data_IF_207910548739
#
_entry.id   IF_207910548739
#
_cell.length_a   1.000
_cell.length_b   1.000
_cell.length_c   1.000
_cell.angle_alpha   90.00
_cell.angle_beta   90.00
_cell.angle_gamma   90.00
#
_symmetry.space_group_name_H-M   'P 1'
#
loop_
_entity.id
_entity.type
_entity.pdbx_description
1 polymer ?
#
# COMPACT_ATOMS: atom_id res chain seq x y z
N UNK A 1 -46.47 -12.04 54.16
CA UNK A 1 -46.84 -12.86 53.31
C UNK A 1 -47.95 -12.60 52.11
N UNK A 2 -47.27 -12.89 50.68
CA UNK A 2 -48.09 -12.59 49.52
C UNK A 2 -48.64 -10.86 48.56
N UNK A 3 -47.80 -10.79 47.74
CA UNK A 3 -47.76 -10.87 46.44
C UNK A 3 -49.39 -10.49 46.40
N UNK A 4 -49.13 -9.94 44.80
CA UNK A 4 -48.44 -8.85 44.34
C UNK A 4 -49.52 -9.20 42.44
N UNK A 5 -48.78 -8.32 41.60
CA UNK A 5 -49.37 -8.27 40.05
C UNK A 5 -50.74 -7.55 39.90
N UNK A 6 -50.72 -6.57 38.78
CA UNK A 6 -50.70 -6.69 37.62
C UNK A 6 -50.21 -5.52 36.92
N UNK A 7 -49.32 -5.97 35.30
CA UNK A 7 -48.16 -4.72 35.12
C UNK A 7 -49.17 -3.99 34.26
N UNK A 8 -48.21 -3.01 33.04
CA UNK A 8 -48.34 -2.27 32.35
C UNK A 8 -47.20 -2.30 31.55
N UNK A 9 -46.58 -2.73 30.83
CA UNK A 9 -45.75 -3.18 29.53
C UNK A 9 -45.39 -1.78 28.71
N UNK A 10 -44.14 -1.60 28.87
CA UNK A 10 -43.38 -0.57 27.51
C UNK A 10 -42.31 -1.33 26.74
N UNK A 11 -42.63 -1.32 25.91
CA UNK A 11 -41.79 -2.84 24.64
C UNK A 11 -40.25 -1.17 25.12
N UNK A 12 -39.43 -1.78 25.68
CA UNK A 12 -37.90 -1.26 25.31
C UNK A 12 -37.59 -1.23 23.61
N UNK A 13 -37.68 -0.01 22.67
CA UNK A 13 -36.69 -0.14 21.63
C UNK A 13 -35.69 -0.01 21.58
N UNK A 14 -35.00 -1.37 21.29
CA UNK A 14 -33.43 -1.53 20.71
C UNK A 14 -33.17 -0.44 19.95
N UNK A 15 -31.82 0.44 20.76
CA UNK A 15 -31.42 1.17 20.16
C UNK A 15 -30.26 0.84 18.97
N UNK A 16 -30.39 -0.45 17.96
CA UNK A 16 -29.40 -0.60 16.91
C UNK A 16 -28.48 0.80 16.56
N UNK A 17 -27.28 1.12 17.25
CA UNK A 17 -26.44 1.72 16.16
C UNK A 17 -25.56 1.28 15.12
N UNK A 18 -25.88 2.16 13.96
CA UNK A 18 -25.67 1.62 13.00
C UNK A 18 -24.24 2.47 12.71
N UNK A 19 -23.31 1.67 12.04
CA UNK A 19 -22.14 1.74 11.65
C UNK A 19 -22.38 3.33 10.83
N UNK A 20 -21.65 4.45 10.69
CA UNK A 20 -21.53 5.45 10.04
C UNK A 20 -20.33 4.99 9.01
N UNK A 21 -20.39 4.74 7.79
CA UNK A 21 -19.75 5.29 6.73
C UNK A 21 -19.88 6.06 5.67
N UNK A 22 -19.01 7.22 6.31
CA UNK A 22 -19.33 8.56 5.29
C UNK A 22 -17.94 8.41 3.92
N UNK A 23 -18.52 8.27 2.93
CA UNK A 23 -17.91 8.00 1.93
C UNK A 23 -18.40 9.67 1.30
N UNK A 24 -17.15 10.12 0.74
CA UNK A 24 -17.20 11.09 -0.32
C UNK A 24 -15.65 10.43 -1.31
N UNK A 25 -16.45 10.05 -2.05
CA UNK A 25 -16.78 10.28 -3.53
C UNK A 25 -15.51 12.21 -3.95
N UNK A 26 -14.65 11.82 -5.06
CA UNK A 26 -13.66 12.48 -5.65
C UNK A 26 -13.13 11.81 -6.64
N UNK A 27 -13.51 11.23 -7.42
CA UNK A 27 -12.94 11.12 -8.76
C UNK A 27 -12.40 12.57 -9.69
N UNK A 28 -11.15 12.60 -9.37
CA UNK A 28 -10.88 13.93 -10.01
C UNK A 28 -9.75 13.18 -11.34
N UNK A 29 -10.78 13.51 -12.29
CA UNK A 29 -9.57 13.23 -13.72
C UNK A 29 -8.39 14.55 -13.48
N UNK A 30 -7.26 13.87 -13.19
CA UNK A 30 -5.96 14.65 -13.58
C UNK A 30 -5.79 14.75 -14.78
N UNK A 31 -6.31 15.46 -15.70
CA UNK A 31 -5.81 15.87 -17.37
C UNK A 31 -4.69 17.22 -17.06
N UNK A 32 -3.29 16.77 -17.43
CA UNK A 32 -2.43 17.72 -16.96
C UNK A 32 -0.85 16.92 -17.51
N UNK A 33 -1.36 17.13 -19.04
CA UNK A 33 0.45 17.08 -19.81
C UNK A 33 0.76 18.82 -19.44
N UNK A 34 1.85 18.54 -19.21
CA UNK A 34 3.61 19.38 -19.98
C UNK A 34 4.67 18.71 -19.05
N UNK A 35 5.36 17.96 -20.68
CA UNK A 35 6.79 18.66 -20.35
C UNK A 35 8.06 17.51 -19.92
N UNK A 36 8.53 16.85 -20.99
CA UNK A 36 9.68 16.25 -20.82
C UNK A 36 11.35 16.84 -19.87
N UNK A 37 11.26 16.25 -18.97
CA UNK A 37 12.72 16.26 -18.80
C UNK A 37 13.60 14.98 -18.55
N UNK A 38 14.78 14.83 -19.03
CA UNK A 38 15.13 13.39 -18.65
C UNK A 38 15.60 13.49 -16.89
N UNK A 39 15.09 13.86 -16.01
CA UNK A 39 15.02 13.23 -14.99
C UNK A 39 15.23 11.39 -14.94
N UNK A 40 16.84 10.92 -14.70
CA UNK A 40 16.89 9.73 -14.73
C UNK A 40 15.62 9.35 -13.42
N UNK A 41 15.44 8.17 -13.36
CA UNK A 41 14.33 8.10 -12.10
C UNK A 41 15.47 7.88 -10.90
N UNK A 42 16.86 7.74 -10.97
CA UNK A 42 17.97 8.03 -9.38
C UNK A 42 17.95 9.29 -8.64
N UNK A 43 16.89 10.40 -9.07
CA UNK A 43 16.50 11.73 -8.32
C UNK A 43 15.86 11.71 -8.41
N UNK A 44 15.42 11.79 -7.05
CA UNK A 44 13.55 11.82 -6.36
C UNK A 44 13.67 13.58 -5.41
N UNK A 45 12.86 14.31 -5.81
CA UNK A 45 13.13 15.24 -4.62
C UNK A 45 12.61 15.07 -2.83
N UNK A 46 12.98 15.84 -2.22
CA UNK A 46 12.70 15.18 -0.48
C UNK A 46 11.22 14.96 -0.15
N UNK A 47 10.07 15.30 -1.13
CA UNK A 47 8.07 15.26 -1.00
C UNK A 47 7.96 14.96 -2.25
N UNK A 48 7.18 14.06 -2.16
CA UNK A 48 6.07 13.73 -2.97
C UNK A 48 5.09 14.81 -3.19
N UNK A 49 4.88 14.73 -4.92
CA UNK A 49 3.34 16.19 -4.98
C UNK A 49 2.23 15.70 -3.76
N UNK A 50 1.90 16.58 -3.08
CA UNK A 50 0.79 16.59 -2.23
C UNK A 50 -0.46 16.37 -2.61
N UNK A 51 -0.55 17.01 -4.34
CA UNK A 51 -2.09 16.44 -4.68
C UNK A 51 -2.07 15.00 -4.76
N UNK A 52 -0.93 13.92 -5.26
CA UNK A 52 -1.06 13.02 -5.13
C UNK A 52 -1.11 12.25 -3.33
N UNK A 53 0.03 12.85 -2.83
CA UNK A 53 0.08 12.25 -1.53
C UNK A 53 -1.59 12.48 -0.51
N UNK A 54 -2.28 13.23 -1.34
CA UNK A 54 -3.45 13.58 -0.42
C UNK A 54 -4.38 12.14 -0.35
N UNK A 55 -3.90 11.41 -1.54
CA UNK A 55 -4.92 10.27 -2.06
C UNK A 55 -4.47 9.04 -1.23
N UNK A 56 -3.10 8.85 -0.62
CA UNK A 56 -2.33 8.18 0.10
C UNK A 56 -3.21 7.56 1.17
N UNK A 57 -3.48 6.53 1.34
CA UNK A 57 -4.09 5.80 2.74
C UNK A 57 -3.00 5.66 3.72
N UNK A 58 -3.51 5.89 5.11
CA UNK A 58 -2.19 5.90 6.01
C UNK A 58 -2.86 4.77 7.06
N UNK A 59 -2.44 3.95 7.76
CA UNK A 59 -3.10 2.84 8.56
C UNK A 59 -2.32 2.43 9.52
N UNK A 60 -2.53 1.68 10.53
CA UNK A 60 -1.85 2.03 11.87
C UNK A 60 -0.89 0.99 11.77
N UNK A 61 0.33 1.37 12.69
CA UNK A 61 1.26 -0.02 12.70
C UNK A 61 0.79 -1.11 13.21
N UNK A 62 0.74 -2.31 13.21
CA UNK A 62 0.03 -3.37 13.15
C UNK A 62 1.85 -4.30 13.70
N UNK A 63 3.12 -3.12 14.02
CA UNK A 63 3.92 -3.67 14.73
C UNK A 63 4.98 -4.41 13.94
N UNK A 64 6.42 -5.08 14.43
CA UNK A 64 7.96 -5.50 13.63
C UNK A 64 8.15 -6.58 13.92
N UNK A 65 7.20 -7.70 14.06
CA UNK A 65 7.54 -9.37 15.26
C UNK A 65 8.48 -9.46 13.98
N UNK A 66 9.85 -10.38 14.36
CA UNK A 66 10.05 -11.44 13.13
C UNK A 66 9.50 -12.30 13.60
N UNK A 67 8.81 -13.37 12.74
CA UNK A 67 8.30 -14.52 12.77
C UNK A 67 8.96 -15.89 11.89
N UNK A 68 9.03 -16.95 11.48
CA UNK A 68 9.07 -17.93 10.96
C UNK A 68 8.49 -18.00 9.69
N UNK A 69 9.57 -18.09 9.06
CA UNK A 69 9.16 -18.28 7.40
C UNK A 69 8.01 -19.52 7.25
N UNK A 70 6.44 -19.18 6.63
CA UNK A 70 5.58 -20.24 6.15
C UNK A 70 4.88 -19.64 7.02
N UNK A 71 4.66 -19.05 8.61
CA UNK A 71 3.57 -18.84 9.79
C UNK A 71 2.48 -18.07 8.68
N UNK A 72 1.64 -18.31 9.07
CA UNK A 72 0.73 -17.62 8.66
C UNK A 72 0.26 -16.41 9.32
N UNK A 73 0.19 -15.00 9.01
CA UNK A 73 -0.25 -13.67 9.35
C UNK A 73 -1.22 -13.32 8.70
N UNK A 74 -2.15 -12.78 9.67
CA UNK A 74 -3.24 -11.55 9.83
C UNK A 74 -3.39 -10.64 9.48
N UNK A 75 -3.15 -9.86 8.20
CA UNK A 75 -2.96 -8.47 8.53
C UNK A 75 -3.75 -7.82 8.21
N UNK A 76 -4.26 -6.41 8.45
CA UNK A 76 -5.16 -5.26 8.41
C UNK A 76 -5.24 -4.70 7.21
N UNK A 77 -4.38 -4.59 6.31
CA UNK A 77 -4.27 -4.08 4.82
C UNK A 77 -4.10 -5.35 3.96
N UNK A 78 -4.94 -5.41 2.53
CA UNK A 78 -4.69 -5.85 1.53
C UNK A 78 -4.05 -4.87 0.33
N UNK A 79 -2.35 -5.25 -0.40
CA UNK A 79 -1.32 -5.91 0.17
C UNK A 79 -1.04 -5.43 1.76
N UNK A 80 -0.16 -6.25 2.56
CA UNK A 80 0.00 -5.82 3.90
C UNK A 80 1.18 -4.35 3.59
N UNK A 81 1.12 -3.79 4.63
CA UNK A 81 1.59 -2.32 4.93
C UNK A 81 2.26 -2.27 6.00
N UNK A 82 2.38 -3.16 6.63
CA UNK A 82 3.01 -3.24 8.19
C UNK A 82 2.76 -4.67 8.62
N UNK A 83 3.19 -4.99 10.04
CA UNK A 83 2.80 -6.66 10.76
C UNK A 83 4.10 -7.08 10.68
N UNK A 84 3.92 -8.23 11.52
CA UNK A 84 4.47 -9.49 11.85
C UNK A 84 5.10 -10.36 10.61
N UNK A 85 6.18 -10.56 10.25
CA UNK A 85 6.88 -10.81 8.99
C UNK A 85 7.80 -11.82 8.84
N UNK A 86 8.63 -12.04 7.93
CA UNK A 86 9.86 -13.14 7.85
C UNK A 86 10.71 -12.11 8.07
N UNK A 87 11.86 -13.28 8.52
CA UNK A 87 13.39 -12.59 8.71
C UNK A 87 13.66 -12.42 7.62
N UNK A 88 13.36 -12.82 6.18
CA UNK A 88 13.50 -12.73 4.70
C UNK A 88 13.72 -11.64 4.19
N UNK A 89 13.86 -10.90 3.18
CA UNK A 89 13.59 -9.72 2.27
C UNK A 89 13.83 -10.16 0.63
N UNK A 90 13.09 -9.72 0.04
CA UNK A 90 12.72 -9.66 -1.34
C UNK A 90 13.87 -8.72 -2.03
N UNK A 91 14.70 -8.68 -2.67
CA UNK A 91 15.21 -7.95 -3.76
C UNK A 91 14.50 -7.03 -4.28
N UNK A 92 15.16 -6.21 -4.82
CA UNK A 92 14.82 -4.94 -5.71
C UNK A 92 14.81 -5.93 -6.99
N UNK A 93 13.36 -5.62 -7.82
CA UNK A 93 13.08 -6.50 -9.25
C UNK A 93 12.05 -6.08 -9.72
N UNK A 94 11.64 -6.31 -11.07
CA UNK A 94 10.25 -6.75 -11.56
C UNK A 94 10.50 -8.41 -11.70
N UNK A 95 9.12 -8.63 -10.92
CA UNK A 95 8.56 -9.90 -10.90
C UNK A 95 7.31 -9.91 -11.58
N UNK A 96 7.52 -11.52 -11.94
CA UNK A 96 5.96 -11.88 -12.87
C UNK A 96 5.20 -13.24 -12.10
N UNK A 97 6.15 -12.92 -10.98
CA UNK A 97 5.16 -14.41 -9.98
C UNK A 97 4.95 -13.34 -8.38
N UNK A 98 4.11 -13.71 -7.52
CA UNK A 98 4.05 -12.88 -6.44
C UNK A 98 5.42 -13.26 -5.37
N UNK A 99 5.53 -12.29 -4.74
CA UNK A 99 6.64 -12.58 -3.74
C UNK A 99 5.83 -13.07 -2.16
N UNK A 100 6.72 -14.05 -1.78
CA UNK A 100 5.79 -14.18 -0.11
C UNK A 100 5.95 -13.15 0.75
N UNK A 101 4.66 -12.92 1.30
CA UNK A 101 3.98 -11.62 1.83
C UNK A 101 4.98 -11.06 3.17
N UNK A 102 5.61 -12.52 3.88
CA UNK A 102 6.23 -11.78 5.04
C UNK A 102 7.61 -11.67 4.44
N UNK A 103 8.15 -12.15 3.48
CA UNK A 103 9.31 -11.56 2.99
C UNK A 103 9.36 -9.70 2.51
N UNK A 104 8.14 -9.76 1.97
CA UNK A 104 7.78 -8.09 1.27
C UNK A 104 7.29 -7.52 2.52
N UNK A 105 6.80 -7.54 4.01
CA UNK A 105 6.51 -6.89 4.75
C UNK A 105 8.03 -5.94 5.47
N UNK A 106 9.31 -7.34 5.56
CA UNK A 106 10.14 -7.00 5.71
C UNK A 106 10.97 -5.65 4.72
N UNK A 107 10.64 -6.07 3.67
CA UNK A 107 10.92 -5.20 2.40
C UNK A 107 10.77 -3.67 2.22
N UNK A 108 9.04 -3.94 3.16
CA UNK A 108 8.60 -2.29 3.49
C UNK A 108 9.36 -2.24 4.61
N UNK A 109 9.63 -2.47 5.94
CA UNK A 109 10.08 -2.32 7.27
C UNK A 109 11.19 -1.52 6.76
N UNK A 110 12.52 -2.25 5.83
CA UNK A 110 13.50 -1.87 5.14
C UNK A 110 13.53 -0.83 4.42
N UNK A 111 12.12 0.24 4.16
CA UNK A 111 11.84 1.33 3.52
C UNK A 111 12.14 1.24 1.78
N UNK A 112 11.45 -0.20 1.69
CA UNK A 112 10.87 -0.59 -0.10
C UNK A 112 9.79 0.25 -0.22
N UNK A 113 9.58 0.97 -1.51
CA UNK A 113 8.37 1.00 -2.28
C UNK A 113 8.09 -0.84 -2.83
N UNK A 114 6.82 -1.05 -2.97
CA UNK A 114 6.33 -2.40 -3.67
C UNK A 114 5.30 -1.75 -4.51
N UNK A 115 5.09 -2.03 -6.32
CA UNK A 115 4.53 -1.87 -7.07
C UNK A 115 3.84 -2.78 -7.19
N UNK A 116 2.47 -2.90 -6.93
CA UNK A 116 1.60 -4.19 -7.56
C UNK A 116 1.04 -3.60 -8.64
N UNK A 117 1.17 -4.85 -9.61
CA UNK A 117 -0.07 -5.03 -11.22
C UNK A 117 -0.74 -5.74 -11.14
N UNK A 118 -2.40 -5.47 -11.64
CA UNK A 118 -2.57 -6.36 -12.65
C UNK A 118 -2.32 -6.67 -13.56
N UNK A 119 -2.06 -8.19 -13.81
CA UNK A 119 -1.05 -9.28 -14.95
C UNK A 119 -2.04 -8.87 -15.78
N UNK A 120 -3.70 -8.71 -15.85
CA UNK A 120 -4.28 -8.63 -17.23
C UNK A 120 -4.57 -7.32 -17.54
N UNK A 121 -3.89 -6.67 -16.82
CA UNK A 121 -4.53 -5.08 -17.06
C UNK A 121 -2.93 -4.19 -17.68
N UNK A 122 -1.81 -4.74 -16.95
CA UNK A 122 -0.66 -3.82 -17.28
C UNK A 122 -0.23 -4.23 -18.83
N UNK A 123 -0.13 -2.78 -18.86
CA UNK A 123 0.62 -2.44 -20.62
C UNK A 123 2.07 -2.50 -20.41
N UNK A 124 2.39 -2.67 -21.98
CA UNK A 124 4.11 -2.53 -22.32
C UNK A 124 4.94 -1.53 -21.87
N UNK A 125 4.26 -0.47 -21.57
CA UNK A 125 4.92 1.03 -21.22
C UNK A 125 4.89 1.08 -19.73
N UNK A 126 3.57 0.69 -19.19
CA UNK A 126 3.87 0.33 -17.71
C UNK A 126 5.13 -0.94 -17.20
N UNK A 127 4.72 -1.95 -17.86
CA UNK A 127 5.56 -2.72 -17.58
C UNK A 127 7.58 -2.41 -17.93
N UNK A 128 7.47 -1.80 -18.51
CA UNK A 128 9.15 -1.00 -19.22
C UNK A 128 9.49 0.18 -17.60
N UNK A 129 8.65 0.85 -17.68
CA UNK A 129 8.76 2.11 -16.69
C UNK A 129 8.81 1.19 -15.34
N UNK A 130 8.26 0.22 -14.72
CA UNK A 130 8.21 -0.95 -13.73
C UNK A 130 9.34 -0.73 -13.26
N UNK A 131 10.40 -1.97 -14.24
CA UNK A 131 11.63 -2.19 -14.84
C UNK A 131 12.43 -1.00 -14.62
N UNK A 132 12.52 -0.13 -15.20
CA UNK A 132 13.43 1.35 -14.98
C UNK A 132 13.23 1.53 -13.75
N UNK A 133 11.83 1.77 -12.74
CA UNK A 133 12.10 1.89 -11.31
C UNK A 133 13.06 0.74 -10.41
N UNK A 134 12.56 -0.83 -10.70
CA UNK A 134 12.89 -1.70 -9.85
C UNK A 134 14.74 -1.31 -10.02
N UNK A 135 15.34 -1.21 -11.42
CA UNK A 135 16.38 -1.38 -11.65
C UNK A 135 17.35 0.10 -11.39
N UNK A 136 16.64 0.85 -10.72
CA UNK A 136 17.34 2.20 -10.51
C UNK A 136 17.23 2.10 -8.73
N UNK A 137 16.49 1.33 -7.87
CA UNK A 137 16.68 1.71 -6.79
C UNK A 137 17.01 0.36 -6.11
N UNK A 138 17.95 -0.14 -6.06
CA UNK A 138 18.67 -1.81 -5.71
C UNK A 138 19.41 -1.57 -4.76
N UNK A 139 19.21 -0.97 -3.70
CA UNK A 139 19.84 -0.61 -2.07
C UNK A 139 19.05 -1.47 -1.17
N UNK A 140 19.77 -2.19 -0.11
CA UNK A 140 19.24 -2.70 1.12
C UNK A 140 17.86 -1.81 1.81
N UNK A 141 17.98 -0.87 2.20
CA UNK A 141 17.87 0.26 3.29
C UNK A 141 16.83 1.18 2.11
N UNK A 142 16.54 1.29 0.59
CA UNK A 142 15.97 1.71 -0.02
C UNK A 142 15.86 1.09 -1.78
N UNK A 143 14.96 0.21 -1.99
CA UNK A 143 14.77 -0.36 -2.78
C UNK A 143 13.55 -0.02 -3.87
N UNK A 144 13.32 -0.76 -5.02
CA UNK A 144 12.01 -0.81 -5.57
C UNK A 144 11.61 -2.21 -6.22
N UNK A 145 10.53 -2.78 -5.88
CA UNK A 145 10.27 -3.73 -6.65
C UNK A 145 8.78 -3.77 -7.07
N UNK A 146 8.59 -4.52 -7.75
CA UNK A 146 7.37 -4.38 -9.13
C UNK A 146 6.64 -6.57 -8.76
N UNK A 147 5.33 -6.42 -8.40
CA UNK A 147 5.48 -7.65 -8.54
C UNK A 147 3.65 -7.86 -9.16
N UNK A 148 3.32 -8.93 -9.85
CA UNK A 148 2.07 -9.04 -9.58
C UNK A 148 0.96 -9.12 -8.28
N UNK A 149 -0.61 -8.54 -8.14
CA UNK A 149 -0.94 -8.67 -7.34
C UNK A 149 -1.19 -9.99 -6.42
N UNK A 150 -0.75 -10.32 -5.23
CA UNK A 150 -0.94 -11.38 -5.06
C UNK A 150 -2.63 -12.06 -4.42
N UNK A 151 -3.13 -11.32 -4.50
CA UNK A 151 -4.69 -11.85 -4.36
C UNK A 151 -5.29 -12.12 -5.71
N UNK A 152 -6.67 -12.87 -5.94
CA UNK A 152 -7.34 -12.44 -6.73
C UNK A 152 -8.46 -11.30 -6.51
N UNK A 153 -9.04 -10.97 -7.77
CA UNK A 153 -10.00 -9.33 -7.68
C UNK A 153 -9.23 -8.49 -7.18
N UNK A 154 -8.20 -7.89 -7.86
CA UNK A 154 -7.80 -6.50 -6.75
C UNK A 154 -8.63 -5.17 -7.34
N UNK A 155 -8.73 -4.38 -6.21
CA UNK A 155 -9.69 -3.42 -6.22
C UNK A 155 -9.29 -2.27 -7.76
N UNK A 156 -7.89 -2.03 -7.67
CA UNK A 156 -7.63 -1.46 -8.79
C UNK A 156 -6.14 -2.24 -9.88
N UNK A 157 -6.15 -1.82 -10.44
CA UNK A 157 -5.05 -2.75 -12.17
C UNK A 157 -4.22 -2.14 -11.09
N UNK A 158 -3.50 -1.24 -10.60
CA UNK A 158 -2.17 -0.83 -9.94
C UNK A 158 -2.33 -0.74 -8.75
N UNK A 159 -1.82 -0.79 -7.83
CA UNK A 159 -1.29 -0.51 -6.16
C UNK A 159 0.35 -0.42 -5.61
N UNK A 160 0.74 0.90 -5.09
CA UNK A 160 1.74 1.04 -4.20
C UNK A 160 1.86 1.07 -2.47
N UNK A 161 2.79 0.12 -2.25
CA UNK A 161 2.81 0.68 -0.83
C UNK A 161 4.57 0.42 -0.64
N UNK A 162 4.39 1.41 0.70
CA UNK A 162 5.48 1.77 1.41
C UNK A 162 4.82 1.10 3.04
N UNK A 163 5.79 1.02 3.71
CA UNK A 163 5.50 0.88 5.61
C UNK A 163 4.10 1.95 5.74
N UNK A 164 3.07 0.96 5.81
CA UNK A 164 2.19 1.54 6.38
C UNK A 164 1.71 2.69 5.66
N UNK A 165 1.47 2.74 4.20
CA UNK A 165 0.76 3.44 3.36
C UNK A 165 0.59 3.10 2.18
N UNK A 166 -0.72 3.34 1.42
CA UNK A 166 -0.81 2.83 0.17
C UNK A 166 -1.50 3.84 -0.94
N UNK A 167 -1.31 3.32 -2.42
CA UNK A 167 -1.82 4.43 -2.65
C UNK A 167 -2.50 3.18 -4.22
N UNK A 168 -3.70 3.58 -4.65
CA UNK A 168 -4.47 2.76 -5.53
C UNK A 168 -4.52 3.48 -6.44
N UNK A 169 -4.37 2.99 -7.85
CA UNK A 169 -4.18 3.70 -9.08
C UNK A 169 -4.72 3.06 -10.45
N UNK A 170 -6.19 3.58 -10.98
CA UNK A 170 -6.85 3.13 -11.69
C UNK A 170 -6.15 2.29 -13.05
N UNK A 171 -5.05 3.55 -13.43
CA UNK A 171 -4.30 3.27 -14.53
C UNK A 171 -2.75 3.46 -13.89
N UNK A 172 -1.29 3.43 -14.84
CA UNK A 172 -0.15 3.29 -14.79
C UNK A 172 -0.02 5.11 -15.00
N UNK A 173 0.04 5.79 -13.97
CA UNK A 173 0.78 7.17 -13.56
C UNK A 173 2.24 7.72 -13.20
N UNK A 174 3.03 7.44 -14.04
CA UNK A 174 4.84 7.61 -13.90
C UNK A 174 4.41 8.61 -12.72
N UNK A 175 3.50 9.94 -12.84
CA UNK A 175 4.30 10.91 -12.03
C UNK A 175 3.75 10.57 -10.54
N UNK A 176 2.20 10.03 -9.94
CA UNK A 176 1.74 9.47 -9.32
C UNK A 176 2.80 8.59 -8.32
N UNK A 177 3.98 7.34 -9.55
CA UNK A 177 4.75 6.25 -8.94
C UNK A 177 5.98 7.11 -8.48
N UNK A 178 6.42 8.49 -9.11
CA UNK A 178 7.62 9.51 -8.98
C UNK A 178 7.21 9.92 -7.36
N UNK A 179 5.70 10.46 -7.24
CA UNK A 179 5.22 11.05 -5.81
C UNK A 179 5.82 10.26 -5.25
N UNK A 180 4.88 8.87 -5.02
CA UNK A 180 4.67 8.35 -3.85
C UNK A 180 6.43 7.61 -3.63
N UNK A 181 7.28 7.72 -4.46
CA UNK A 181 8.26 6.87 -4.29
C UNK A 181 8.99 8.46 -3.50
N UNK A 182 9.28 9.58 -3.97
CA UNK A 182 9.68 10.87 -3.67
C UNK A 182 9.03 10.89 -1.96
N UNK A 183 8.43 10.80 -1.59
CA UNK A 183 7.56 10.38 -0.44
C UNK A 183 7.89 9.23 0.94
N UNK A 184 8.51 8.20 0.06
CA UNK A 184 8.48 7.15 1.15
C UNK A 184 9.64 6.05 0.91
N UNK A 185 10.38 6.52 -0.33
CA UNK A 185 11.13 5.46 -0.22
C UNK A 185 12.48 6.27 0.05
N UNK A 186 13.09 4.69 1.03
CA UNK A 186 13.83 4.78 1.77
C UNK A 186 13.72 5.70 3.24
N UNK A 187 12.71 5.70 3.71
CA UNK A 187 11.70 6.04 4.89
C UNK A 187 11.37 4.99 5.73
N UNK A 188 11.37 3.95 5.94
CA UNK A 188 10.94 2.75 6.34
C UNK A 188 11.63 2.68 7.94
N UNK A 189 11.06 2.25 8.77
CA UNK A 189 11.61 2.55 10.22
C UNK A 189 12.36 1.71 11.06
N UNK A 190 12.86 0.51 9.97
CA UNK A 190 13.69 0.25 10.89
C UNK A 190 15.55 1.01 10.55
N UNK A 191 15.71 1.13 9.49
CA UNK A 191 16.78 2.13 8.88
C UNK A 191 16.50 3.03 8.15
N UNK A 192 15.82 4.18 8.13
CA UNK A 192 15.09 5.70 7.32
C UNK A 192 16.53 6.07 6.91
N UNK A 193 16.57 5.91 5.30
CA UNK A 193 17.78 6.73 4.80
C UNK A 193 17.82 7.90 4.14
N UNK A 194 16.59 8.75 4.09
CA UNK A 194 15.73 10.11 3.65
C UNK A 194 14.87 10.34 4.10
#
# INVERSE_FOLDING_TARGET
MTDGRNPATRRSLSRRRALGVVGAAGVGALAGCLGGGGDTVGSLPDRGDQQVIADVESFPNEGNQHVQRGTGVDYGTRPPTSGPHYSGTVSAGFYEEPQPMGDVVHTLEHGAVVAYYDPEAITEDARSNLRTWARSFTGTWRSFLAMPYPYDDPETPYTLTAWRHLLRLAEYDEAAVRAFCAEYLGRGPENPVR
#
